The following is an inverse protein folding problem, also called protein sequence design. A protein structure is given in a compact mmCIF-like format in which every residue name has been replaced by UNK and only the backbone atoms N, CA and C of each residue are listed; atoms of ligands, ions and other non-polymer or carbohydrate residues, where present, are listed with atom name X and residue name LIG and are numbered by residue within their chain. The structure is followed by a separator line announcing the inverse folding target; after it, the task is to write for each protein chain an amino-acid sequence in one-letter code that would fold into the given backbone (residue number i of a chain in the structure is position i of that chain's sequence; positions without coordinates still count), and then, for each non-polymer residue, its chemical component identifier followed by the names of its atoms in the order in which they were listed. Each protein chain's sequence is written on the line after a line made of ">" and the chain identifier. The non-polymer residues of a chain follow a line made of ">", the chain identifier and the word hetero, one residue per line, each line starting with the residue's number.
data_IF_729023619757
#
_entry.id   IF_729023619757
#
_cell.length_a   1.000
_cell.length_b   1.000
_cell.length_c   1.000
_cell.angle_alpha   90.00
_cell.angle_beta   90.00
_cell.angle_gamma   90.00
#
_symmetry.space_group_name_H-M   'P 1'
#
loop_
_entity.id
_entity.type
_entity.pdbx_description
1 polymer ?
#
# COMPACT_ATOMS: atom_id res chain seq x y z
N UNK A 1 0.33 29.22 -3.42
CA UNK A 1 -0.21 28.39 -2.84
C UNK A 1 0.54 27.41 -1.61
N UNK A 2 0.02 27.82 0.04
CA UNK A 2 0.88 27.40 0.91
C UNK A 2 1.17 25.49 1.02
N UNK A 3 1.72 25.08 0.63
CA UNK A 3 1.73 23.70 1.18
C UNK A 3 1.21 23.58 1.93
N UNK A 4 0.18 22.58 2.11
CA UNK A 4 -0.52 21.86 3.04
C UNK A 4 0.87 20.57 3.34
N UNK A 5 1.17 21.00 4.50
CA UNK A 5 2.17 19.85 5.55
C UNK A 5 1.23 19.00 5.90
N UNK A 6 1.82 17.65 5.45
CA UNK A 6 1.30 16.43 5.88
C UNK A 6 1.64 16.58 7.52
N UNK A 7 0.45 15.96 8.31
CA UNK A 7 0.59 16.46 9.56
C UNK A 7 0.27 14.52 9.90
N UNK A 8 1.69 14.00 10.23
CA UNK A 8 1.63 13.17 10.70
C UNK A 8 1.66 12.65 12.18
N UNK A 9 0.99 11.77 13.15
CA UNK A 9 0.53 11.30 14.16
C UNK A 9 2.18 10.35 14.38
N UNK A 10 2.66 10.28 15.59
CA UNK A 10 3.44 9.18 16.25
C UNK A 10 3.38 8.09 15.50
N UNK A 11 2.76 7.66 15.20
CA UNK A 11 2.06 5.90 14.77
C UNK A 11 2.38 6.10 13.33
N UNK A 12 2.03 7.07 12.47
CA UNK A 12 2.59 6.78 11.21
C UNK A 12 4.05 7.65 11.14
N UNK A 13 4.29 8.42 11.83
CA UNK A 13 5.89 8.48 11.91
C UNK A 13 6.43 7.07 11.98
N UNK A 14 6.05 6.35 13.63
CA UNK A 14 6.43 4.78 13.60
C UNK A 14 6.71 3.99 12.27
N UNK A 15 5.45 4.02 12.01
CA UNK A 15 5.17 3.22 10.52
C UNK A 15 6.55 3.64 9.50
N UNK A 16 6.65 4.99 9.52
CA UNK A 16 7.34 5.51 7.94
C UNK A 16 8.97 5.24 8.41
N UNK A 17 9.02 4.90 9.32
CA UNK A 17 10.60 4.06 10.08
C UNK A 17 10.93 2.75 10.39
N UNK A 18 9.76 1.99 10.23
CA UNK A 18 9.97 0.59 10.57
C UNK A 18 10.04 0.17 8.67
N UNK A 19 11.17 -0.83 9.37
CA UNK A 19 12.03 -1.55 8.34
C UNK A 19 11.36 -3.03 8.03
N UNK A 20 10.06 -3.05 7.98
CA UNK A 20 9.65 -4.67 7.92
C UNK A 20 9.71 -5.47 6.25
N UNK A 21 10.17 -6.61 5.95
CA UNK A 21 9.97 -6.94 5.06
C UNK A 21 8.15 -6.95 4.24
N UNK A 22 6.96 -6.91 5.01
CA UNK A 22 6.13 -7.12 4.71
C UNK A 22 4.70 -5.51 6.05
N UNK A 23 4.41 -5.12 5.35
CA UNK A 23 3.16 -3.96 6.51
C UNK A 23 2.06 -4.59 5.99
N UNK A 24 1.00 -4.98 6.63
CA UNK A 24 -0.39 -4.80 6.23
C UNK A 24 -0.78 -3.58 6.82
N UNK A 25 -1.45 -2.53 6.41
CA UNK A 25 -2.27 -1.12 6.97
C UNK A 25 -4.13 -1.51 7.11
N UNK A 26 -4.10 -2.15 7.91
CA UNK A 26 -5.83 -2.26 8.41
C UNK A 26 -5.94 -0.92 8.93
N UNK A 27 -7.55 -0.31 8.91
CA UNK A 27 -8.45 -0.12 9.69
C UNK A 27 -9.16 1.01 9.14
N UNK A 28 -9.71 2.10 10.21
CA UNK A 28 -11.57 2.33 9.35
C UNK A 28 -11.14 3.14 8.23
N UNK A 29 -12.42 3.62 7.58
CA UNK A 29 -11.98 4.99 6.16
C UNK A 29 -11.51 6.13 6.81
N UNK A 30 -10.92 6.95 6.14
CA UNK A 30 -10.42 8.20 6.64
C UNK A 30 -9.12 8.32 7.09
N UNK A 31 -8.62 6.96 7.56
CA UNK A 31 -8.00 6.98 8.52
C UNK A 31 -6.46 7.34 8.27
N UNK A 32 -6.36 7.73 6.79
CA UNK A 32 -5.02 7.87 5.66
C UNK A 32 -3.80 7.19 5.29
N UNK A 33 -4.67 5.53 5.82
CA UNK A 33 -3.72 4.63 5.35
C UNK A 33 -3.21 4.31 3.55
N UNK A 34 -3.96 4.96 2.71
CA UNK A 34 -3.32 5.14 1.33
C UNK A 34 -2.71 6.26 1.58
N UNK A 35 -2.76 7.48 1.32
CA UNK A 35 -2.06 8.39 1.23
C UNK A 35 -0.47 8.33 2.20
N UNK A 36 -0.41 7.36 3.64
CA UNK A 36 0.84 7.50 3.96
C UNK A 36 1.73 5.89 3.52
N UNK A 37 0.57 5.46 3.46
CA UNK A 37 1.15 4.00 2.52
C UNK A 37 1.75 4.22 1.28
N UNK A 38 1.03 4.81 0.48
CA UNK A 38 1.71 5.43 -0.81
C UNK A 38 3.24 6.07 -1.07
N UNK A 39 3.04 7.08 0.24
CA UNK A 39 4.36 7.97 0.10
C UNK A 39 5.66 6.75 1.01
N UNK A 40 5.47 6.52 1.94
CA UNK A 40 6.37 4.94 2.29
C UNK A 40 6.45 4.10 1.04
N UNK A 41 5.86 3.73 0.27
CA UNK A 41 6.13 2.69 -0.72
C UNK A 41 6.79 3.70 -1.59
N UNK A 42 6.83 4.56 -2.07
CA UNK A 42 7.91 5.16 -3.38
C UNK A 42 9.04 5.40 -2.33
N UNK A 43 9.14 5.85 -1.43
CA UNK A 43 10.20 5.93 -0.42
C UNK A 43 10.99 4.51 -0.42
N UNK A 44 10.25 3.30 -0.40
CA UNK A 44 11.07 1.97 -0.73
C UNK A 44 11.16 1.43 -2.25
N UNK A 45 10.55 1.60 -2.98
CA UNK A 45 10.93 1.91 -4.13
C UNK A 45 12.14 2.65 -4.58
N UNK A 46 12.64 3.75 -4.16
CA UNK A 46 13.66 4.58 -4.31
C UNK A 46 14.84 4.38 -3.77
N UNK A 47 14.76 3.82 -2.68
CA UNK A 47 15.80 2.63 -2.18
C UNK A 47 16.06 1.29 -2.51
N UNK A 48 15.20 0.56 -3.31
CA UNK A 48 15.38 -0.48 -3.41
C UNK A 48 16.53 -0.75 -4.63
N UNK A 49 17.37 -2.01 -4.31
CA UNK A 49 18.11 -2.14 -5.66
C UNK A 49 17.68 -2.48 -7.13
N UNK A 50 16.70 -2.83 -6.89
CA UNK A 50 16.03 -3.34 -7.98
C UNK A 50 15.24 -2.29 -9.15
N UNK A 51 14.91 -2.66 -10.29
CA UNK A 51 14.56 -0.97 -11.50
C UNK A 51 12.86 -1.10 -11.49
N UNK A 52 12.59 -2.92 -11.38
CA UNK A 52 11.03 -3.27 -11.33
C UNK A 52 10.44 -3.46 -10.04
N UNK A 53 8.85 -2.77 -10.09
CA UNK A 53 7.96 -2.45 -9.01
C UNK A 53 6.48 -3.16 -9.37
N UNK A 54 6.04 -3.18 -8.64
CA UNK A 54 3.89 -2.79 -8.64
C UNK A 54 3.48 -2.51 -7.77
N UNK A 55 2.54 -1.85 -8.20
CA UNK A 55 1.57 -1.42 -8.05
C UNK A 55 0.17 -1.52 -8.12
N UNK A 56 -0.50 -2.68 -7.19
CA UNK A 56 -1.86 -3.24 -7.63
C UNK A 56 -3.57 -2.19 -6.87
N UNK A 57 -4.27 -2.33 -7.64
CA UNK A 57 -5.54 -1.80 -7.18
C UNK A 57 -6.31 -2.89 -7.95
N UNK A 58 -7.89 -3.10 -7.73
CA UNK A 58 -8.98 -3.86 -8.26
C UNK A 58 -8.49 -3.50 -9.95
N UNK A 59 -8.85 -2.34 -10.16
CA UNK A 59 -8.14 -1.73 -12.02
C UNK A 59 -7.64 -0.84 -12.04
N UNK A 60 -7.30 -0.52 -13.23
CA UNK A 60 -5.82 0.33 -13.75
C UNK A 60 -6.40 2.05 -13.58
N UNK A 61 -8.19 2.18 -13.81
CA UNK A 61 -8.72 3.02 -13.75
C UNK A 61 -9.03 3.45 -12.19
N UNK A 62 -9.29 2.54 -10.97
CA UNK A 62 -8.82 2.56 -9.40
C UNK A 62 -7.97 3.25 -9.35
N UNK A 63 -6.98 2.26 -9.63
CA UNK A 63 -5.27 2.98 -9.50
C UNK A 63 -5.14 4.11 -9.70
N UNK A 64 -5.15 5.12 -11.31
CA UNK A 64 -5.31 6.28 -11.50
C UNK A 64 -6.04 7.58 -10.98
N UNK A 65 -7.53 7.09 -10.40
CA UNK A 65 -8.62 7.60 -9.53
C UNK A 65 -7.69 7.97 -8.13
N UNK A 66 -7.65 6.69 -7.81
CA UNK A 66 -7.60 6.82 -6.68
C UNK A 66 -6.12 6.66 -5.29
N UNK A 67 -5.02 6.52 -6.22
CA UNK A 67 -3.96 6.41 -6.39
C UNK A 67 -2.90 7.25 -6.79
N UNK A 68 -3.41 7.49 -7.85
CA UNK A 68 -2.09 8.22 -8.74
C UNK A 68 -2.65 9.76 -9.26
N UNK A 69 -3.59 10.24 -8.76
CA UNK A 69 -4.39 11.33 -9.84
C UNK A 69 -4.88 12.46 -8.76
N UNK A 70 -5.24 11.67 -7.24
CA UNK A 70 -5.75 12.13 -6.22
C UNK A 70 -5.32 12.97 -6.16
N UNK A 71 -5.73 14.19 -5.13
CA UNK A 71 -4.64 14.99 -4.15
C UNK A 71 -4.17 14.30 -2.92
N UNK A 72 -2.93 14.73 -2.78
CA UNK A 72 -2.21 13.53 -1.91
C UNK A 72 -1.76 12.55 -2.17
N UNK A 73 -2.04 12.38 -3.99
CA UNK A 73 -1.63 10.82 -4.39
C UNK A 73 -0.34 11.09 -5.08
N UNK A 74 0.59 9.99 -5.53
CA UNK A 74 1.56 10.17 -5.96
C UNK A 74 2.24 11.21 -7.43
N UNK A 75 1.10 11.60 -8.01
CA UNK A 75 1.59 13.01 -9.09
C UNK A 75 1.48 13.93 -8.14
N UNK A 76 1.14 13.97 -7.24
CA UNK A 76 0.90 15.09 -6.75
C UNK A 76 2.05 15.73 -5.17
N UNK A 77 2.58 14.49 -4.66
CA UNK A 77 3.40 14.45 -3.81
C UNK A 77 4.95 13.93 -4.62
N UNK A 78 5.13 13.33 -5.68
CA UNK A 78 6.71 13.47 -6.40
C UNK A 78 6.37 13.79 -7.60
N UNK A 79 5.49 14.52 -8.44
CA UNK A 79 5.09 14.88 -9.21
C UNK A 79 6.57 15.57 -10.46
N UNK A 80 7.42 15.93 -9.66
CA UNK A 80 8.48 16.76 -10.53
C UNK A 80 9.44 14.99 -10.62
N UNK A 81 9.21 14.37 -9.75
CA UNK A 81 10.30 13.08 -10.01
C UNK A 81 9.79 11.90 -10.60
N UNK A 82 8.14 11.69 -10.86
CA UNK A 82 7.27 10.49 -11.46
C UNK A 82 6.69 11.03 -12.62
N UNK A 83 6.76 10.49 -13.43
CA UNK A 83 5.79 10.26 -14.82
C UNK A 83 4.75 9.53 -14.64
N UNK A 84 3.33 9.23 -15.15
CA UNK A 84 2.70 8.78 -15.26
C UNK A 84 2.45 8.46 -16.56
N UNK A 85 2.84 7.03 -17.60
CA UNK A 85 2.46 6.68 -18.43
C UNK A 85 1.55 5.07 -18.63
N UNK A 86 0.09 5.57 -19.26
CA UNK A 86 -0.98 4.68 -19.00
C UNK A 86 -0.78 4.18 -20.24
N UNK A 87 -0.36 4.23 -21.04
CA UNK A 87 -0.68 3.55 -22.27
C UNK A 87 0.71 3.10 -22.09
N UNK A 88 1.29 2.82 -21.51
CA UNK A 88 3.07 2.55 -21.29
C UNK A 88 3.69 2.85 -22.46
N UNK A 89 5.32 2.73 -22.51
CA UNK A 89 6.23 3.77 -23.12
C UNK A 89 7.52 2.99 -23.64
N UNK A 90 7.99 2.93 -24.72
CA UNK A 90 9.13 1.99 -25.36
C UNK A 90 9.18 1.00 -25.13
N UNK A 91 10.13 0.41 -24.47
CA UNK A 91 10.12 -1.18 -23.69
C UNK A 91 8.87 -1.63 -22.90
N UNK A 92 8.06 -0.73 -22.22
CA UNK A 92 7.51 -1.09 -21.31
C UNK A 92 6.22 -1.04 -21.84
N UNK A 93 5.55 -2.24 -22.11
CA UNK A 93 4.22 -1.64 -22.94
C UNK A 93 3.10 -1.86 -22.08
N UNK A 94 2.96 -1.74 -20.65
CA UNK A 94 2.02 -1.62 -19.59
C UNK A 94 1.74 -0.38 -19.15
N UNK A 95 0.64 -0.43 -18.23
CA UNK A 95 0.99 0.96 -17.46
C UNK A 95 1.64 1.10 -16.69
N UNK A 96 2.00 2.46 -16.36
CA UNK A 96 3.22 2.38 -15.70
C UNK A 96 3.91 3.99 -14.55
N UNK A 97 4.41 4.17 -13.80
CA UNK A 97 4.85 5.13 -13.56
C UNK A 97 6.79 4.73 -13.72
N UNK A 98 7.30 6.37 -14.10
CA UNK A 98 8.78 6.27 -14.14
C UNK A 98 8.86 7.12 -13.32
N UNK A 99 10.00 6.85 -12.39
CA UNK A 99 9.94 7.17 -10.93
C UNK A 99 11.76 7.75 -10.99
N UNK A 100 11.99 8.84 -11.17
CA UNK A 100 13.63 9.29 -11.42
C UNK A 100 14.14 9.42 -10.14
N UNK A 101 15.50 8.66 -9.57
CA UNK A 101 15.84 8.51 -8.19
C UNK A 101 17.20 8.78 -8.61
N UNK A 102 17.80 9.07 -7.14
CA UNK A 102 19.04 9.14 -7.32
C UNK A 102 19.89 7.99 -7.66
N UNK A 103 19.69 6.59 -7.04
CA UNK A 103 19.73 5.43 -7.75
C UNK A 103 19.41 4.71 -9.52
N UNK A 104 18.77 5.64 -9.95
CA UNK A 104 18.50 5.31 -11.64
C UNK A 104 17.23 5.50 -11.63
N UNK A 105 16.56 5.33 -12.66
CA UNK A 105 15.20 5.48 -12.92
C UNK A 105 14.31 3.90 -12.39
N UNK A 106 13.60 3.75 -11.51
CA UNK A 106 12.92 2.62 -11.54
C UNK A 106 11.09 2.56 -12.21
N UNK A 107 10.62 1.83 -12.31
CA UNK A 107 9.43 1.41 -13.40
C UNK A 107 8.68 0.73 -12.23
N UNK A 108 7.32 1.40 -12.15
CA UNK A 108 6.09 1.05 -11.05
C UNK A 108 5.30 0.60 -12.09
N UNK A 109 4.92 -1.01 -12.59
CA UNK A 109 4.12 -1.25 -13.40
C UNK A 109 2.59 -0.84 -12.27
N UNK A 110 1.85 -0.58 -12.78
CA UNK A 110 0.13 -0.54 -12.58
C UNK A 110 -0.40 -1.59 -13.41
N UNK A 111 -1.12 -2.24 -12.04
CA UNK A 111 -1.78 -3.35 -12.43
C UNK A 111 -3.31 -3.93 -11.82
N UNK A 112 -4.11 -3.89 -12.32
CA UNK A 112 -5.75 -4.23 -11.92
C UNK A 112 -5.77 -5.80 -11.84
N UNK A 113 -5.35 -6.06 -10.22
CA UNK A 113 -6.04 -7.61 -9.89
C UNK A 113 -7.43 -8.31 -10.09
N UNK A 114 -8.48 -7.77 -10.72
CA UNK A 114 -9.62 -7.78 -10.90
C UNK A 114 -9.79 -8.66 -12.43
N UNK A 115 -8.56 -8.62 -13.07
CA UNK A 115 -8.40 -9.25 -14.44
C UNK A 115 -7.68 -10.39 -14.46
N UNK A 116 -7.87 -11.62 -14.43
CA UNK A 116 -6.62 -12.37 -14.34
C UNK A 116 -5.56 -12.85 -15.31
N UNK A 117 -6.53 -12.43 -16.37
CA UNK A 117 -5.04 -12.50 -17.75
C UNK A 117 -4.68 -11.15 -18.14
N UNK A 118 -4.68 -10.28 -17.37
CA UNK A 118 -3.84 -8.34 -17.29
C UNK A 118 -2.79 -8.84 -16.74
N UNK A 119 -2.90 -9.03 -15.28
CA UNK A 119 -2.02 -9.37 -14.42
C UNK A 119 -0.90 -10.32 -14.53
N UNK A 120 -1.13 -11.43 -14.93
CA UNK A 120 -0.43 -12.51 -15.76
C UNK A 120 0.56 -12.44 -16.53
N UNK A 121 0.47 -11.20 -17.46
CA UNK A 121 1.30 -10.44 -18.19
C UNK A 121 2.45 -9.46 -17.47
N UNK A 122 1.51 -9.25 -16.66
CA UNK A 122 2.50 -8.54 -15.79
C UNK A 122 3.52 -8.97 -14.56
N UNK A 123 3.29 -10.43 -14.54
CA UNK A 123 4.27 -10.75 -13.56
C UNK A 123 5.54 -11.65 -13.91
N UNK A 124 5.79 -11.37 -14.83
CA UNK A 124 6.57 -12.27 -15.66
C UNK A 124 8.47 -12.07 -15.27
N UNK A 125 8.21 -11.12 -14.20
CA UNK A 125 9.96 -10.89 -13.78
C UNK A 125 9.65 -10.65 -12.12
N UNK A 126 11.25 -10.35 -11.52
CA UNK A 126 11.21 -10.31 -10.07
C UNK A 126 10.94 -8.81 -9.54
N UNK A 127 10.29 -8.23 -8.77
CA UNK A 127 10.04 -7.30 -8.22
C UNK A 127 10.72 -6.54 -7.28
N UNK A 128 11.05 -5.46 -6.48
CA UNK A 128 11.46 -4.96 -5.68
C UNK A 128 10.67 -4.81 -4.54
N UNK A 129 9.79 -3.81 -4.82
CA UNK A 129 8.34 -3.29 -3.88
C UNK A 129 6.92 -3.24 -5.18
N UNK A 130 6.10 -4.61 -3.85
CA UNK A 130 4.87 -4.40 -4.10
C UNK A 130 3.75 -3.83 -3.29
N UNK A 131 2.84 -2.88 -3.83
CA UNK A 131 2.00 -2.47 -2.74
C UNK A 131 0.29 -3.04 -2.98
N UNK A 132 -0.44 -3.31 -2.94
CA UNK A 132 -1.82 -3.66 -3.27
C UNK A 132 -2.85 -3.05 -1.94
N UNK A 133 -3.11 -1.90 -2.60
CA UNK A 133 -4.40 -1.52 -2.34
C UNK A 133 -5.77 -1.81 -1.97
N UNK A 134 -6.53 -2.15 -0.93
CA UNK A 134 -7.69 -3.13 -0.90
C UNK A 134 -7.08 -4.57 -0.72
N UNK A 135 -6.24 -4.80 -0.49
CA UNK A 135 -5.29 -6.73 0.05
C UNK A 135 -7.09 -7.66 0.11
N UNK A 136 -7.98 -7.46 0.79
CA UNK A 136 -9.08 -7.98 1.09
C UNK A 136 -9.70 -8.52 -0.04
N UNK A 137 -9.79 -7.66 -1.29
CA UNK A 137 -10.80 -7.68 -1.94
C UNK A 137 -10.06 -8.39 -3.39
N UNK A 138 -8.55 -8.73 -3.25
CA UNK A 138 -7.62 -9.38 -3.92
C UNK A 138 -7.89 -10.88 -4.44
N UNK A 139 -7.63 -10.97 -5.74
CA UNK A 139 -7.41 -12.79 -6.21
C UNK A 139 -6.24 -13.14 -5.40
N UNK A 140 -6.66 -14.13 -4.84
CA UNK A 140 -5.76 -14.70 -3.80
C UNK A 140 -4.19 -15.36 -4.78
N UNK A 141 -4.74 -15.71 -6.20
CA UNK A 141 -3.54 -16.11 -7.02
C UNK A 141 -3.13 -15.26 -7.12
N UNK A 142 -3.24 -13.50 -7.43
CA UNK A 142 -2.32 -13.02 -8.12
C UNK A 142 -1.75 -12.45 -6.71
N UNK A 143 -2.34 -12.15 -4.96
CA UNK A 143 -1.41 -12.02 -3.94
C UNK A 143 -0.54 -13.17 -3.90
N UNK A 144 -0.42 -14.26 -4.06
CA UNK A 144 0.28 -15.53 -3.83
C UNK A 144 1.84 -15.20 -4.94
N UNK A 145 1.05 -15.21 -6.58
CA UNK A 145 2.22 -14.96 -7.32
C UNK A 145 3.17 -13.77 -7.66
N UNK A 146 2.37 -12.44 -6.73
CA UNK A 146 3.07 -11.11 -6.68
C UNK A 146 3.76 -11.26 -5.36
N UNK A 147 3.36 -11.53 -4.34
CA UNK A 147 4.35 -11.30 -3.32
C UNK A 147 5.71 -12.65 -3.06
N UNK A 148 5.61 -13.68 -4.34
CA UNK A 148 6.38 -14.33 -4.14
C UNK A 148 7.46 -13.88 -5.00
N UNK A 149 7.48 -13.14 -5.63
CA UNK A 149 8.29 -12.34 -6.80
C UNK A 149 8.68 -11.19 -5.84
N UNK A 150 8.68 -10.03 -4.94
CA UNK A 150 8.77 -9.44 -4.60
C UNK A 150 9.56 -9.30 -3.19
N UNK A 151 10.30 -8.52 -3.16
CA UNK A 151 11.13 -8.64 -1.73
C UNK A 151 10.10 -8.10 -0.66
N UNK A 152 9.54 -6.66 -1.14
CA UNK A 152 8.92 -6.10 0.08
C UNK A 152 7.15 -6.22 -0.37
N UNK A 153 6.39 -6.35 0.49
CA UNK A 153 4.79 -6.45 0.64
C UNK A 153 4.37 -5.20 1.54
N UNK A 154 4.13 -4.52 0.68
CA UNK A 154 2.92 -3.44 1.27
C UNK A 154 1.70 -3.49 0.93
N UNK A 155 0.42 -3.66 1.89
CA UNK A 155 -0.95 -3.64 1.64
C UNK A 155 -1.71 -2.85 2.26
N UNK A 156 -2.78 -2.34 1.62
CA UNK A 156 -4.29 -1.29 2.74
C UNK A 156 -5.15 -2.14 2.60
N UNK A 157 -6.16 -2.20 3.95
CA UNK A 157 -7.39 -2.57 3.51
C UNK A 157 -8.39 -1.63 4.59
N UNK A 158 -9.36 -2.26 4.23
CA UNK A 158 -10.55 -2.01 5.70
C UNK A 158 -10.51 -3.48 6.09
N UNK A 159 -11.40 -3.63 7.36
CA UNK A 159 -11.61 -4.90 8.09
C UNK A 159 -12.67 -5.57 7.57
N UNK A 160 -12.65 -7.09 6.84
CA UNK A 160 -13.59 -7.49 6.24
C UNK A 160 -13.59 -8.80 6.91
N UNK A 161 -14.33 -10.02 6.28
CA UNK A 161 -14.39 -10.98 6.53
C UNK A 161 -13.08 -12.12 6.88
N UNK A 162 -12.48 -11.88 8.57
CA UNK A 162 -11.32 -12.85 8.64
C UNK A 162 -11.21 -14.29 7.60
N UNK A 163 -12.63 -14.73 7.48
CA UNK A 163 -12.37 -16.30 6.85
C UNK A 163 -11.31 -15.90 5.40
N UNK A 164 -11.86 -15.61 5.10
CA UNK A 164 -11.05 -14.76 3.62
C UNK A 164 -9.58 -15.51 3.19
N UNK A 165 -9.46 -16.43 2.28
CA UNK A 165 -7.91 -16.96 1.97
C UNK A 165 -7.00 -15.87 2.24
N UNK A 166 -6.97 -14.58 2.01
CA UNK A 166 -5.67 -13.40 1.95
C UNK A 166 -5.92 -13.27 3.67
N UNK A 167 -6.62 -13.66 4.32
CA UNK A 167 -6.38 -13.30 5.95
C UNK A 167 -5.44 -14.50 6.34
N UNK A 168 -6.22 -15.58 5.93
CA UNK A 168 -5.45 -16.77 6.44
C UNK A 168 -3.88 -16.79 6.01
N UNK A 169 -3.43 -16.38 4.87
CA UNK A 169 -2.28 -16.49 4.79
C UNK A 169 -1.39 -15.46 4.31
N UNK A 170 -1.96 -14.34 4.23
CA UNK A 170 -1.03 -13.27 4.56
C UNK A 170 -1.41 -12.19 6.33
N UNK A 171 -2.46 -11.52 6.48
CA UNK A 171 -2.55 -10.76 7.11
C UNK A 171 -2.66 -11.20 9.08
N UNK A 172 -3.49 -12.43 8.93
CA UNK A 172 -3.67 -13.25 10.40
C UNK A 172 -2.42 -14.08 10.61
N UNK A 173 -1.16 -13.38 10.13
CA UNK A 173 0.40 -14.22 9.85
C UNK A 173 1.21 -13.43 10.11
N UNK A 174 0.74 -11.58 10.55
CA UNK A 174 0.91 -10.62 10.81
C UNK A 174 0.89 -10.14 12.23
N UNK A 175 2.05 -9.35 12.50
CA UNK A 175 1.44 -9.19 14.35
C UNK A 175 1.62 -7.62 14.64
N UNK A 176 1.12 -6.67 15.31
CA UNK A 176 1.34 -5.86 15.63
C UNK A 176 2.81 -5.29 16.48
N UNK A 177 3.42 -4.44 16.51
CA UNK A 177 4.54 -3.80 17.12
C UNK A 177 3.98 -3.85 18.65
N UNK A 178 4.65 -4.63 19.42
CA UNK A 178 4.90 -4.39 20.68
C UNK A 178 4.20 -2.97 21.41
N UNK A 179 4.49 -1.91 21.11
CA UNK A 179 4.35 -0.56 21.73
C UNK A 179 3.09 -0.02 21.26
N UNK A 180 2.47 -0.59 19.51
CA UNK A 180 1.21 -0.62 19.28
C UNK A 180 0.44 -1.75 19.50
N UNK A 181 0.50 -2.24 20.30
CA UNK A 181 -0.28 -3.92 20.57
C UNK A 181 -1.68 -2.81 20.84
N UNK A 182 -1.68 -2.38 22.31
CA UNK A 182 -2.59 -1.95 23.19
C UNK A 182 -3.95 -1.08 21.97
N UNK A 183 -2.87 -0.51 20.89
CA UNK A 183 -4.49 0.44 20.16
C UNK A 183 -4.67 -0.30 19.05
N UNK A 184 -4.37 -1.68 18.66
CA UNK A 184 -5.06 -2.73 18.10
C UNK A 184 -6.49 -3.06 18.60
N UNK A 185 -7.52 -2.76 18.03
CA UNK A 185 -9.10 -3.63 18.58
C UNK A 185 -8.75 -4.52 18.97
N UNK A 186 -9.56 -5.08 20.21
CA UNK A 186 -9.38 -6.81 20.80
C UNK A 186 -9.49 -7.37 19.73
N UNK A 187 -10.48 -7.24 18.88
CA UNK A 187 -11.69 -8.33 17.92
C UNK A 187 -10.78 -8.53 16.68
N UNK A 188 -9.85 -7.13 16.06
CA UNK A 188 -8.63 -7.59 15.70
C UNK A 188 -7.50 -8.32 15.85
N UNK A 189 -7.15 -8.62 17.29
CA UNK A 189 -6.01 -9.27 17.55
C UNK A 189 -6.54 -10.28 17.78
N UNK A 190 -7.37 -10.78 17.91
CA UNK A 190 -8.15 -12.13 17.89
C UNK A 190 -8.26 -12.73 17.02
N UNK A 191 -8.27 -12.53 15.53
CA UNK A 191 -7.98 -12.49 14.68
C UNK A 191 -6.44 -12.97 14.01
N UNK A 192 -5.83 -12.41 14.29
CA UNK A 192 -4.18 -12.31 14.36
C UNK A 192 -3.70 -13.68 15.09
N UNK A 193 -4.26 -14.94 14.43
CA UNK A 193 -4.45 -16.41 14.97
C UNK A 193 -3.51 -16.97 14.43
N UNK A 194 -3.20 -16.99 12.96
CA UNK A 194 -2.34 -17.57 12.21
C UNK A 194 -0.57 -17.54 12.69
N UNK A 195 0.09 -18.68 11.82
CA UNK A 195 1.44 -18.66 12.55
C UNK A 195 2.08 -17.84 12.25
N UNK A 196 2.62 -16.67 13.06
CA UNK A 196 3.50 -15.29 12.67
C UNK A 196 4.65 -15.82 11.76
N UNK A 197 4.34 -14.63 10.48
CA UNK A 197 5.83 -14.61 9.52
C UNK A 197 6.79 -13.79 9.87
N UNK A 198 8.06 -13.81 10.15
CA UNK A 198 9.28 -13.59 11.36
C UNK A 198 9.22 -12.17 10.13
N UNK A 199 8.87 -11.01 10.77
CA UNK A 199 8.96 -9.62 10.33
C UNK A 199 7.97 -8.96 9.56
N UNK A 200 6.88 -9.98 9.45
CA UNK A 200 5.59 -9.47 9.29
C UNK A 200 4.63 -8.27 10.07
N UNK A 201 4.74 -7.32 9.81
CA UNK A 201 3.94 -5.77 11.13
C UNK A 201 2.84 -5.66 10.10
N UNK A 202 1.58 -5.87 11.60
CA UNK A 202 0.38 -5.60 11.26
C UNK A 202 0.54 -4.02 11.68
N UNK A 203 -0.26 -2.77 11.15
CA UNK A 203 -0.81 -1.96 11.68
C UNK A 203 -2.41 -1.52 11.48
N UNK A 204 -2.99 -0.72 12.70
CA UNK A 204 -4.27 -0.50 12.83
C UNK A 204 -4.47 0.62 12.73
N UNK A 205 -5.01 1.63 11.86
CA UNK A 205 -5.02 2.96 12.17
C UNK A 205 -6.43 3.02 12.17
N UNK A 206 -6.93 4.31 13.03
CA UNK A 206 -8.06 4.85 13.10
C UNK A 206 -8.23 6.29 12.44
N UNK A 207 -9.26 6.95 12.29
CA UNK A 207 -9.15 8.47 11.86
C UNK A 207 -8.73 9.31 12.75
N UNK A 208 -8.66 8.74 14.02
CA UNK A 208 -7.71 9.31 15.19
C UNK A 208 -6.46 9.57 14.74
N UNK A 209 -5.84 8.89 13.77
CA UNK A 209 -4.26 9.07 13.44
C UNK A 209 -4.17 9.96 12.66
N UNK A 210 -5.33 10.38 11.86
CA UNK A 210 -5.00 11.43 10.25
C UNK A 210 -5.02 12.52 10.78
N UNK A 211 -4.48 13.36 11.56
CA UNK A 211 -4.03 14.98 11.80
C UNK A 211 -4.66 15.75 10.52
N UNK A 212 -4.83 15.41 9.66
CA UNK A 212 -4.56 16.04 8.31
C UNK A 212 -6.71 16.40 8.22
N UNK A 213 -7.05 15.73 9.31
CA UNK A 213 -9.22 15.48 8.87
C UNK A 213 -9.33 17.23 9.24
N UNK A 214 -10.10 17.69 8.69
CA UNK A 214 -10.72 18.77 9.35
C UNK A 214 -12.05 18.24 10.32
N UNK A 215 -12.38 19.49 11.27
CA UNK A 215 -13.25 18.95 12.26
C UNK A 215 -14.78 18.49 11.68
N UNK A 216 -14.99 19.25 10.28
CA UNK A 216 -16.45 18.97 9.78
C UNK A 216 -16.49 17.48 9.56
N UNK A 217 -15.36 17.25 8.88
CA UNK A 217 -15.11 15.88 8.61
C UNK A 217 -15.05 14.49 9.42
N UNK A 218 -14.16 15.10 11.08
CA UNK A 218 -14.46 14.73 12.55
C UNK A 218 -15.77 14.01 12.96
N UNK A 219 -16.66 15.56 12.82
CA UNK A 219 -17.98 15.35 13.46
C UNK A 219 -18.66 14.64 12.31
N UNK A 220 -18.76 14.35 10.74
CA UNK A 220 -19.39 13.67 10.12
C UNK A 220 -19.23 12.05 10.23
N UNK A 221 -17.97 11.39 10.81
CA UNK A 221 -17.39 10.63 11.19
C UNK A 221 -18.02 10.13 12.37
N UNK A 222 -18.26 10.83 13.57
CA UNK A 222 -18.63 10.62 14.73
C UNK A 222 -20.13 10.57 14.91
N UNK A 223 -20.90 11.06 13.67
CA UNK A 223 -22.44 10.97 13.42
C UNK A 223 -22.86 9.74 12.93
#
# INVERSE_FOLDING_TARGET
>A
MSAERLLLSDKYKAFLHCDAPSEFLEGTTAAGKTTVGLFKFMLKVAESPKKLHILAADDTGAAEKNIINKDLGILDDFGILVEYRGNGSGEYKMPHLLFHTSGGDKIVFVVGYGNKRKWKDALGGQYGCLYIDEINTADIEFVREAAMRSDYLMATLNPDDPGLDVYKEYINCSRPLPEWEKETPQEIRDELREEPKPGWVHWFFSFTHNLGLSKEKLDQIMT
#
